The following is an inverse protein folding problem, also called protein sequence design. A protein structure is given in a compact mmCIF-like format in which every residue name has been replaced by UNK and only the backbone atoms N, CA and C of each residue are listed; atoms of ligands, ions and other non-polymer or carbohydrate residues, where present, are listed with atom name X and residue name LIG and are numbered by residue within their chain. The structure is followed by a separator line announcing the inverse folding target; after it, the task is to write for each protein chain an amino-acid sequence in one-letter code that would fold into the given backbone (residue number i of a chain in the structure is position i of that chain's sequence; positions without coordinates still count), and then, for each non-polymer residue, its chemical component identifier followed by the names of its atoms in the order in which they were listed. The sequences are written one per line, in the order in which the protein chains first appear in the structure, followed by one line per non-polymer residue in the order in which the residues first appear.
data_IF_988283999710
#
_entry.id   IF_988283999710
#
_cell.length_a   1.000
_cell.length_b   1.000
_cell.length_c   1.000
_cell.angle_alpha   90.00
_cell.angle_beta   90.00
_cell.angle_gamma   90.00
#
_symmetry.space_group_name_H-M   'P 1'
#
loop_
_entity.id
_entity.type
_entity.pdbx_description
1 polymer ?
#
# COMPACT_ATOMS: atom_id res chain seq x y z
N UNK A 1 54.96 11.22 10.12
CA UNK A 1 54.53 10.21 9.40
C UNK A 1 53.96 9.37 10.49
N UNK A 2 54.70 9.21 11.30
CA UNK A 2 54.35 8.49 13.06
C UNK A 2 53.25 8.01 13.40
N UNK A 3 52.64 9.50 13.87
CA UNK A 3 51.00 9.52 14.31
C UNK A 3 49.91 9.04 13.19
N UNK A 4 50.65 9.25 11.93
CA UNK A 4 49.63 8.69 10.54
C UNK A 4 49.68 7.03 10.95
N UNK A 5 50.57 7.01 11.04
CA UNK A 5 50.55 4.93 11.53
C UNK A 5 49.88 4.20 12.27
N UNK A 6 50.26 5.69 13.41
CA UNK A 6 49.36 4.69 14.77
C UNK A 6 48.11 5.15 14.84
N UNK A 7 47.64 6.14 13.73
CA UNK A 7 45.97 6.23 13.68
C UNK A 7 45.66 5.23 12.61
N UNK A 8 46.09 4.96 11.87
CA UNK A 8 45.51 3.82 10.70
C UNK A 8 45.68 2.36 11.49
N UNK A 9 46.70 1.92 12.53
CA UNK A 9 46.83 0.78 13.37
C UNK A 9 45.76 0.83 14.32
N UNK A 10 45.43 2.20 15.04
CA UNK A 10 44.40 2.27 15.80
C UNK A 10 42.32 1.85 15.33
N UNK A 11 42.90 2.28 13.96
CA UNK A 11 41.35 2.04 13.41
C UNK A 11 41.72 0.80 13.12
N UNK A 12 42.69 0.21 12.41
CA UNK A 12 42.78 -1.35 12.15
C UNK A 12 42.12 -2.53 13.17
N UNK A 13 42.75 -2.18 14.39
CA UNK A 13 42.13 -2.43 15.86
C UNK A 13 41.13 -2.84 15.96
N UNK A 14 40.24 -1.05 16.15
CA UNK A 14 39.34 -0.89 16.75
C UNK A 14 37.96 -1.74 15.52
N UNK A 15 38.44 -1.73 13.53
CA UNK A 15 37.68 -2.70 13.18
C UNK A 15 37.73 -3.85 13.41
N UNK A 16 38.76 -4.52 13.74
CA UNK A 16 38.78 -6.01 14.32
C UNK A 16 38.21 -6.54 15.55
N UNK A 17 38.25 -5.71 16.38
CA UNK A 17 37.54 -5.03 18.05
C UNK A 17 35.95 -5.58 17.72
N UNK A 18 35.54 -4.18 16.50
CA UNK A 18 34.09 -4.67 16.22
C UNK A 18 33.59 -5.76 15.28
N UNK A 19 34.69 -6.42 14.71
CA UNK A 19 33.84 -7.70 13.78
C UNK A 19 33.91 -8.81 15.34
N UNK A 20 34.64 -8.91 15.65
CA UNK A 20 34.94 -10.06 16.87
C UNK A 20 33.70 -9.16 17.97
N UNK A 21 33.33 -8.20 18.54
CA UNK A 21 31.89 -8.05 19.35
C UNK A 21 30.76 -8.71 18.51
N UNK A 22 30.84 -7.86 16.81
CA UNK A 22 29.51 -9.05 16.02
C UNK A 22 29.29 -10.00 16.01
N UNK A 23 30.15 -10.55 16.09
CA UNK A 23 30.51 -12.45 15.70
C UNK A 23 30.25 -12.94 17.19
N UNK A 24 30.58 -12.48 18.51
CA UNK A 24 30.17 -13.06 19.50
C UNK A 24 28.59 -12.54 19.84
N UNK A 25 28.22 -11.60 19.53
CA UNK A 25 26.63 -11.14 19.35
C UNK A 25 25.43 -12.27 18.47
N UNK A 26 26.00 -12.16 17.41
CA UNK A 26 25.31 -13.48 16.42
C UNK A 26 25.59 -14.52 16.87
N UNK A 27 26.53 -15.31 17.33
CA UNK A 27 26.56 -16.03 18.21
C UNK A 27 25.92 -16.21 19.30
N UNK A 28 25.55 -15.27 19.98
CA UNK A 28 24.64 -15.27 21.33
C UNK A 28 23.25 -15.41 21.11
N UNK A 29 23.01 -14.80 19.54
CA UNK A 29 22.03 -14.77 19.37
C UNK A 29 21.53 -16.03 18.91
N UNK A 30 22.25 -16.90 17.97
CA UNK A 30 21.95 -18.35 17.69
C UNK A 30 21.93 -19.25 18.94
N UNK A 31 22.77 -19.37 20.47
CA UNK A 31 22.70 -19.90 21.09
C UNK A 31 21.69 -19.98 22.40
N UNK A 32 21.26 -18.39 22.48
CA UNK A 32 20.38 -18.20 23.68
C UNK A 32 18.84 -18.25 23.09
N UNK A 33 18.21 -19.01 23.97
CA UNK A 33 16.54 -20.06 23.28
C UNK A 33 16.14 -18.58 23.07
N UNK A 34 15.62 -17.76 24.13
CA UNK A 34 15.13 -16.51 24.52
C UNK A 34 15.07 -15.42 23.31
N UNK A 35 16.27 -15.15 22.68
CA UNK A 35 16.36 -14.47 21.40
C UNK A 35 16.16 -15.05 20.41
N UNK A 36 16.32 -16.57 19.81
CA UNK A 36 15.60 -17.36 19.15
C UNK A 36 14.43 -17.14 18.95
N UNK A 37 13.72 -17.19 20.24
CA UNK A 37 12.11 -16.91 19.53
C UNK A 37 11.18 -15.97 19.52
N UNK A 38 12.59 -14.75 20.21
CA UNK A 38 11.98 -13.67 19.66
C UNK A 38 12.22 -13.18 18.12
N UNK A 39 13.56 -13.57 17.61
CA UNK A 39 13.78 -13.89 16.47
C UNK A 39 12.69 -14.27 15.19
N UNK A 40 12.68 -15.26 15.63
CA UNK A 40 11.44 -16.34 15.01
C UNK A 40 10.14 -15.52 15.00
N UNK A 41 9.64 -14.90 16.25
CA UNK A 41 8.31 -14.26 16.50
C UNK A 41 8.61 -12.78 15.51
N UNK A 42 9.55 -12.34 15.40
CA UNK A 42 9.88 -11.15 14.38
C UNK A 42 9.18 -11.40 12.80
N UNK A 43 10.27 -12.45 12.34
CA UNK A 43 9.94 -13.20 11.36
C UNK A 43 8.90 -13.90 10.84
N UNK A 44 8.07 -14.32 11.58
CA UNK A 44 6.82 -14.48 11.61
C UNK A 44 5.79 -13.12 11.77
N UNK A 45 6.08 -12.32 12.26
CA UNK A 45 5.09 -11.10 12.13
C UNK A 45 5.01 -10.90 10.77
N UNK A 46 6.80 -10.58 10.76
CA UNK A 46 6.55 -9.81 9.25
C UNK A 46 6.14 -10.79 7.86
N UNK A 47 6.28 -12.04 7.58
CA UNK A 47 5.80 -12.87 7.01
C UNK A 47 3.79 -12.60 7.06
N UNK A 48 3.40 -12.38 7.92
CA UNK A 48 2.20 -11.87 8.43
C UNK A 48 2.03 -10.85 7.80
N UNK A 49 2.47 -9.66 8.17
CA UNK A 49 2.61 -8.28 7.54
C UNK A 49 2.84 -8.24 6.19
N UNK A 50 3.22 -9.26 5.25
CA UNK A 50 3.27 -9.08 3.50
C UNK A 50 2.30 -9.83 3.40
N UNK A 51 1.64 -10.41 3.96
CA UNK A 51 0.57 -11.06 3.17
C UNK A 51 -0.61 -10.22 3.64
N UNK A 52 -0.85 -9.43 4.90
CA UNK A 52 -1.98 -8.19 4.56
C UNK A 52 -1.79 -7.52 3.37
N UNK A 53 -0.31 -6.75 3.80
CA UNK A 53 0.26 -5.97 2.08
C UNK A 53 -0.34 -6.49 0.66
N UNK A 54 -0.17 -7.93 0.66
CA UNK A 54 -1.25 -8.47 -0.15
C UNK A 54 -2.38 -8.32 -0.92
N UNK A 55 -3.06 -8.54 0.42
CA UNK A 55 -4.48 -8.76 0.07
C UNK A 55 -4.92 -6.83 0.27
N UNK A 56 -4.34 -6.33 0.82
CA UNK A 56 -4.63 -4.03 0.48
C UNK A 56 -3.95 -3.68 -0.77
N UNK A 57 -3.23 -4.49 -1.44
CA UNK A 57 -2.66 -4.41 -2.84
C UNK A 57 -4.08 -4.74 -3.90
N UNK A 58 -4.56 -6.06 -3.72
CA UNK A 58 -5.21 -7.11 -4.46
C UNK A 58 -6.90 -5.70 -4.16
N UNK A 59 -7.33 -5.20 -2.84
CA UNK A 59 -8.33 -4.60 -2.53
C UNK A 59 -8.28 -2.80 -3.10
N UNK A 60 -7.19 -2.54 -3.17
CA UNK A 60 -6.90 -1.22 -3.88
C UNK A 60 -7.12 -1.41 -5.19
N UNK A 61 -6.62 -2.46 -5.96
CA UNK A 61 -6.57 -2.80 -7.40
C UNK A 61 -8.37 -2.49 -8.19
N UNK A 62 -9.35 -3.20 -6.95
CA UNK A 62 -10.62 -3.48 -6.51
C UNK A 62 -11.15 -2.37 -7.11
N UNK A 63 -10.94 -1.74 -6.03
CA UNK A 63 -11.95 -0.55 -5.61
C UNK A 63 -11.47 0.62 -6.93
N UNK A 64 -10.15 0.60 -7.18
CA UNK A 64 -10.18 1.55 -8.69
C UNK A 64 -10.62 1.17 -9.93
N UNK A 65 -10.69 -0.26 -10.00
CA UNK A 65 -12.18 -0.63 -10.84
C UNK A 65 -13.11 -0.26 -11.18
N UNK A 66 -13.62 -0.96 -9.61
CA UNK A 66 -15.07 -0.35 -9.16
C UNK A 66 -15.07 1.30 -9.38
N UNK A 67 -14.40 2.28 -9.20
CA UNK A 67 -14.29 3.90 -9.49
C UNK A 67 -14.04 4.17 -10.99
N UNK A 68 -13.82 3.64 -11.67
CA UNK A 68 -13.37 3.76 -13.07
C UNK A 68 -14.87 3.52 -13.57
N UNK A 69 -15.61 2.37 -13.28
CA UNK A 69 -17.24 2.20 -13.68
C UNK A 69 -17.96 2.95 -12.87
N UNK A 70 -18.07 3.56 -11.81
CA UNK A 70 -19.34 4.00 -10.59
C UNK A 70 -18.49 5.28 -12.17
N UNK A 71 -17.88 6.33 -12.17
CA UNK A 71 -17.69 7.23 -13.14
C UNK A 71 -17.80 7.10 -14.60
N UNK A 72 -18.28 5.83 -15.22
CA UNK A 72 -18.61 5.68 -16.41
C UNK A 72 -20.44 5.58 -16.62
N UNK A 73 -20.84 5.39 -15.16
CA UNK A 73 -22.17 4.92 -14.69
C UNK A 73 -22.74 6.51 -14.78
N UNK A 74 -22.06 7.38 -14.42
CA UNK A 74 -22.59 8.70 -13.91
C UNK A 74 -22.15 9.49 -14.94
N UNK A 75 -21.32 8.91 -15.77
CA UNK A 75 -21.47 10.28 -17.71
C UNK A 75 -22.51 10.03 -18.33
N UNK A 76 -23.21 8.02 -17.99
CA UNK A 76 -24.20 7.74 -18.93
C UNK A 76 -25.49 8.37 -18.26
N UNK A 77 -25.57 8.40 -16.67
CA UNK A 77 -27.03 8.93 -15.88
C UNK A 77 -27.03 10.35 -16.81
N UNK A 78 -25.83 11.08 -16.55
CA UNK A 78 -26.14 12.91 -17.30
C UNK A 78 -26.35 12.59 -18.46
N UNK A 79 -26.19 12.03 -19.19
CA UNK A 79 -26.64 12.29 -20.95
C UNK A 79 -27.66 11.87 -20.42
N UNK A 80 -28.24 10.90 -20.20
CA UNK A 80 -29.72 10.20 -20.26
C UNK A 80 -30.92 11.33 -19.60
N UNK A 81 -30.19 11.95 -18.00
CA UNK A 81 -31.10 12.96 -17.88
C UNK A 81 -30.87 14.57 -18.45
N UNK A 82 -29.68 14.41 -19.19
CA UNK A 82 -30.33 15.68 -20.38
C UNK A 82 -30.87 15.62 -21.50
N UNK A 83 -30.86 14.23 -22.18
CA UNK A 83 -32.05 14.17 -22.86
C UNK A 83 -33.26 14.06 -22.91
N UNK A 84 -33.46 13.60 -21.58
CA UNK A 84 -34.98 13.49 -20.65
C UNK A 84 -35.52 14.69 -20.59
N UNK A 85 -34.55 15.48 -20.49
CA UNK A 85 -34.92 17.08 -20.13
C UNK A 85 -35.24 17.87 -21.30
N UNK A 86 -34.37 17.39 -22.60
CA UNK A 86 -34.61 17.92 -24.24
C UNK A 86 -35.60 17.92 -24.54
N UNK A 87 -36.19 16.20 -24.75
CA UNK A 87 -37.78 15.64 -24.84
C UNK A 87 -38.46 16.26 -24.18
N UNK A 88 -38.64 15.99 -22.88
CA UNK A 88 -39.64 17.33 -22.37
C UNK A 88 -39.73 18.34 -22.13
N UNK A 89 -38.59 19.10 -22.67
CA UNK A 89 -38.88 21.00 -23.18
C UNK A 89 -39.32 20.78 -24.46
N UNK A 90 -38.96 19.71 -25.98
CA UNK A 90 -39.26 19.84 -27.02
C UNK A 90 -40.39 19.04 -27.25
N UNK A 91 -41.81 18.80 -26.47
CA UNK A 91 -42.96 18.21 -26.68
C UNK A 91 -43.64 19.25 -27.86
N UNK A 92 -44.03 18.09 -29.47
CA UNK A 92 -44.46 19.11 -29.99
C UNK A 92 -45.58 19.69 -29.66
N UNK A 93 -46.67 20.72 -30.03
CA UNK A 93 -47.60 21.39 -29.89
C UNK A 93 -48.79 19.77 -30.33
N UNK A 94 -48.67 19.34 -31.51
CA UNK A 94 -50.05 18.67 -31.56
C UNK A 94 -49.86 17.42 -31.14
N UNK A 95 -48.81 17.12 -29.97
CA UNK A 95 -49.26 15.76 -29.63
C UNK A 95 -50.07 15.44 -28.24
N UNK A 96 -51.06 14.40 -28.20
CA UNK A 96 -52.04 14.70 -26.77
C UNK A 96 -51.21 15.20 -25.77
N UNK A 97 -51.93 16.25 -24.94
CA UNK A 97 -51.35 16.52 -23.73
C UNK A 97 -51.59 15.55 -22.46
N UNK A 98 -50.71 14.94 -21.65
CA UNK A 98 -51.64 13.77 -20.67
C UNK A 98 -52.68 15.01 -19.80
N UNK A 99 -53.46 14.37 -19.51
CA UNK A 99 -54.62 15.07 -18.66
C UNK A 99 -54.01 14.98 -17.07
N UNK A 100 -54.21 16.02 -16.09
CA UNK A 100 -53.38 16.33 -14.77
C UNK A 100 -54.53 15.22 -13.78
N UNK A 101 -54.06 13.99 -14.07
CA UNK A 101 -54.38 12.98 -12.60
C UNK A 101 -54.77 13.55 -11.79
N UNK A 102 -56.30 13.52 -11.01
CA UNK A 102 -56.58 14.27 -10.33
C UNK A 102 -56.46 13.52 -8.81
#
# INVERSE_FOLDING_TARGET
MEALELDDLCFHINSKISVIKKTLQLRHIGQDPSLGAVLSKVTYELQLLCELLNKVETEVQRQETIAKSLKELQLTLEGDVQEASHLRDNVPPHLPKKSPTR
#
